data_IF_843901942843
#
_entry.id   IF_843901942843
#
_cell.length_a   1.000
_cell.length_b   1.000
_cell.length_c   1.000
_cell.angle_alpha   90.00
_cell.angle_beta   90.00
_cell.angle_gamma   90.00
#
_symmetry.space_group_name_H-M   'P 1'
#
loop_
_entity.id
_entity.type
_entity.pdbx_description
1 polymer ?
#
# COMPACT_ATOMS: atom_id res chain seq x y z
N UNK A 1 -31.58 52.73 0.07
CA UNK A 1 -31.55 51.34 -0.75
C UNK A 1 -29.95 51.26 -0.63
N UNK A 2 -29.22 50.78 0.29
CA UNK A 2 -29.63 49.10 0.41
C UNK A 2 -29.23 48.26 -0.47
N UNK A 3 -27.45 47.76 -0.61
CA UNK A 3 -27.67 46.59 -0.02
C UNK A 3 -26.12 45.74 -0.33
N UNK A 4 -25.96 44.99 0.95
CA UNK A 4 -24.50 43.74 0.78
C UNK A 4 -23.29 43.60 0.13
N UNK A 5 -22.51 44.14 0.67
CA UNK A 5 -21.76 42.70 1.85
C UNK A 5 -21.64 41.75 1.00
N UNK A 6 -20.16 41.34 0.59
CA UNK A 6 -19.70 39.81 0.47
C UNK A 6 -17.74 39.74 0.17
N UNK A 7 -17.06 40.14 1.26
CA UNK A 7 -16.51 38.93 1.74
C UNK A 7 -16.43 37.70 0.87
N UNK A 8 -14.84 37.72 0.21
CA UNK A 8 -14.66 36.44 -0.57
C UNK A 8 -13.24 36.78 0.14
N UNK A 9 -12.87 35.86 1.54
CA UNK A 9 -11.85 35.28 1.86
C UNK A 9 -11.30 34.25 0.75
N UNK A 10 -10.25 34.62 -0.68
CA UNK A 10 -9.81 34.39 -1.17
C UNK A 10 -9.02 32.85 -0.49
N UNK A 11 -9.50 31.81 -0.08
CA UNK A 11 -8.95 30.28 0.75
C UNK A 11 -7.44 30.24 0.05
N UNK A 12 -6.78 30.41 0.56
CA UNK A 12 -5.05 29.84 0.23
C UNK A 12 -5.34 28.17 0.77
N UNK A 13 -5.52 27.29 -0.57
CA UNK A 13 -4.47 26.27 -0.43
C UNK A 13 -5.30 25.27 -1.09
N UNK A 14 -4.93 25.36 -2.92
CA UNK A 14 -4.66 24.42 -3.22
C UNK A 14 -3.69 23.78 -3.69
N UNK A 15 -3.88 22.74 -2.29
CA UNK A 15 -3.03 21.74 -2.24
C UNK A 15 -3.81 20.41 -2.44
N UNK A 16 -3.50 19.05 -2.97
CA UNK A 16 -4.39 17.75 -2.98
C UNK A 16 -5.07 18.20 -4.06
N UNK A 17 -4.50 18.11 -5.65
CA UNK A 17 -5.38 16.94 -6.59
C UNK A 17 -4.06 15.84 -6.71
N UNK A 18 -4.16 15.11 -5.37
CA UNK A 18 -3.87 13.75 -5.43
C UNK A 18 -4.89 12.54 -6.06
N UNK A 19 -4.44 11.68 -6.92
CA UNK A 19 -5.98 11.30 -7.57
C UNK A 19 -6.29 10.64 -6.32
N UNK A 20 -7.70 10.97 -6.03
CA UNK A 20 -8.22 10.50 -4.78
C UNK A 20 -9.41 9.35 -5.44
N UNK A 21 -8.59 8.26 -5.91
CA UNK A 21 -9.49 6.96 -6.35
C UNK A 21 -10.31 6.63 -5.21
N UNK A 22 -11.39 6.50 -6.08
CA UNK A 22 -12.92 6.28 -4.64
C UNK A 22 -12.35 4.83 -3.97
N UNK A 23 -12.61 5.33 -2.69
CA UNK A 23 -12.48 4.42 -1.49
C UNK A 23 -13.34 2.80 -1.84
N UNK A 24 -13.73 2.69 -2.48
CA UNK A 24 -15.09 1.79 -3.06
C UNK A 24 -14.62 0.79 -3.02
N UNK A 25 -13.33 0.27 -3.77
CA UNK A 25 -12.84 -1.21 -4.19
C UNK A 25 -11.42 -1.39 -4.27
N UNK A 26 -11.01 -0.63 -2.86
CA UNK A 26 -9.48 -1.49 -2.35
C UNK A 26 -9.92 -2.01 -1.48
N UNK A 27 -9.21 -3.39 -1.87
CA UNK A 27 -9.25 -4.31 -0.88
C UNK A 27 -7.95 -4.22 -0.08
N UNK A 28 -7.90 -3.80 1.33
CA UNK A 28 -7.43 -3.95 2.49
C UNK A 28 -6.65 -5.20 3.34
N UNK A 29 -5.81 -5.27 3.18
CA UNK A 29 -5.10 -6.09 3.88
C UNK A 29 -4.13 -5.49 5.12
N UNK A 30 -4.53 -6.50 6.54
CA UNK A 30 -3.96 -5.53 7.48
C UNK A 30 -2.00 -6.65 7.62
N UNK A 31 -0.50 -6.19 7.71
CA UNK A 31 0.11 -6.97 7.61
C UNK A 31 0.17 -7.78 8.57
N UNK A 32 -0.47 -7.44 9.54
CA UNK A 32 -0.45 -8.81 10.88
C UNK A 32 -1.29 -9.89 10.51
N UNK A 33 -1.97 -9.69 9.63
CA UNK A 33 -3.14 -10.95 8.92
C UNK A 33 -2.20 -12.08 8.22
N UNK A 34 -1.41 -11.57 7.61
CA UNK A 34 -0.17 -11.95 7.08
C UNK A 34 0.69 -13.15 7.36
N UNK A 35 0.56 -14.42 7.19
CA UNK A 35 1.42 -15.76 7.38
C UNK A 35 2.62 -15.51 6.84
N UNK A 36 3.75 -15.45 7.32
CA UNK A 36 5.09 -15.60 7.09
C UNK A 36 5.54 -17.29 6.92
N UNK A 37 6.79 -17.22 6.14
CA UNK A 37 7.63 -18.50 6.25
C UNK A 37 8.29 -18.68 7.67
N UNK A 38 9.31 -19.53 7.39
CA UNK A 38 10.34 -20.07 7.96
C UNK A 38 11.21 -18.62 8.09
N UNK A 39 11.73 -17.90 7.38
CA UNK A 39 12.63 -16.76 6.49
C UNK A 39 11.62 -15.31 7.26
N UNK A 40 10.63 -15.72 7.28
CA UNK A 40 9.95 -14.26 7.41
C UNK A 40 9.45 -13.30 6.55
N UNK A 41 9.40 -14.55 4.94
CA UNK A 41 8.95 -13.83 3.83
C UNK A 41 7.31 -14.12 3.84
N UNK A 42 6.65 -13.04 3.29
CA UNK A 42 5.24 -13.85 2.78
C UNK A 42 5.48 -13.08 0.64
N UNK A 43 4.69 -14.00 0.42
CA UNK A 43 4.35 -14.32 -1.16
C UNK A 43 2.57 -13.38 -1.26
N UNK A 44 2.47 -12.43 -1.63
CA UNK A 44 0.92 -12.15 -2.40
C UNK A 44 0.51 -12.71 -3.66
N UNK A 45 -0.39 -13.60 -3.62
CA UNK A 45 -0.22 -13.89 -4.79
C UNK A 45 -1.77 -13.27 -5.16
N UNK A 46 -1.68 -12.86 -6.56
CA UNK A 46 -2.98 -11.63 -6.90
C UNK A 46 -3.76 -12.34 -7.91
N UNK A 47 -4.55 -13.44 -7.64
CA UNK A 47 -5.48 -14.51 -8.29
C UNK A 47 -6.60 -14.11 -8.70
N UNK A 48 -6.96 -12.78 -8.05
CA UNK A 48 -8.23 -11.94 -8.41
C UNK A 48 -8.05 -10.93 -8.76
N UNK A 49 -6.85 -10.54 -9.62
CA UNK A 49 -6.65 -9.82 -10.55
C UNK A 49 -6.72 -8.39 -9.84
N UNK A 50 -6.98 -7.92 -8.90
CA UNK A 50 -6.73 -6.60 -8.00
C UNK A 50 -5.48 -5.82 -8.96
N UNK A 51 -6.25 -4.68 -9.60
CA UNK A 51 -5.64 -3.49 -10.06
C UNK A 51 -4.80 -2.74 -8.71
N UNK A 52 -5.22 -2.92 -7.44
CA UNK A 52 -4.56 -2.22 -6.43
C UNK A 52 -5.18 -3.33 -4.91
N UNK A 53 -4.02 -2.84 -4.09
CA UNK A 53 -4.27 -3.37 -2.48
C UNK A 53 -3.94 -2.75 -1.41
N UNK A 54 -4.42 -1.97 -0.91
CA UNK A 54 -3.96 -0.80 0.73
C UNK A 54 -3.56 -2.27 1.62
N UNK A 55 -2.09 -2.15 2.35
CA UNK A 55 -1.56 -2.90 3.30
C UNK A 55 -1.76 -2.03 4.45
N UNK A 56 -2.19 -2.43 5.00
CA UNK A 56 -2.24 -1.33 6.58
C UNK A 56 -1.31 -1.87 7.45
N UNK A 57 -0.48 -0.85 7.94
CA UNK A 57 0.30 -1.40 9.17
C UNK A 57 1.06 -0.29 9.67
N UNK A 58 1.44 -0.10 10.38
CA UNK A 58 2.01 1.01 11.20
C UNK A 58 3.74 0.82 11.52
N UNK A 59 4.40 -0.48 10.67
CA UNK A 59 5.41 -0.64 10.57
C UNK A 59 5.75 -0.10 9.28
N UNK A 60 6.60 0.90 9.62
CA UNK A 60 7.75 1.37 8.23
C UNK A 60 8.03 0.40 6.92
N UNK A 61 7.87 0.49 6.18
CA UNK A 61 8.64 -0.02 5.37
C UNK A 61 10.16 0.76 5.21
N UNK A 62 11.45 -0.16 5.24
CA UNK A 62 12.89 0.19 5.11
C UNK A 62 13.18 -0.13 3.77
N UNK A 63 12.69 -1.02 2.73
CA UNK A 63 13.78 -1.03 1.62
C UNK A 63 12.62 -1.49 0.93
N UNK A 64 12.78 -1.41 -0.54
CA UNK A 64 12.03 -1.68 -1.69
C UNK A 64 12.31 -2.08 -2.93
N UNK A 65 11.89 -2.87 -3.36
CA UNK A 65 13.18 -3.02 -4.98
C UNK A 65 12.27 -4.44 -5.80
N UNK A 66 12.88 -4.75 -6.74
CA UNK A 66 12.59 -5.87 -7.19
C UNK A 66 13.57 -7.50 -6.80
N UNK A 67 12.86 -8.46 -6.52
CA UNK A 67 13.41 -9.58 -6.30
C UNK A 67 14.02 -10.10 -7.28
N UNK A 68 15.88 -10.43 -6.89
CA UNK A 68 16.65 -11.34 -8.21
C UNK A 68 16.40 -12.86 -8.41
N UNK A 69 16.63 -13.74 -8.36
CA UNK A 69 16.86 -14.71 -8.91
C UNK A 69 16.93 -15.49 -7.14
N UNK A 70 15.36 -16.03 -6.54
CA UNK A 70 14.91 -15.83 -5.17
C UNK A 70 13.93 -17.17 -4.70
N UNK A 71 14.22 -18.39 -4.70
CA UNK A 71 12.88 -19.29 -4.22
C UNK A 71 12.52 -19.23 -2.96
N UNK A 72 11.60 -18.77 -1.69
CA UNK A 72 11.18 -18.73 -0.13
C UNK A 72 10.94 -19.65 0.55
N UNK A 73 11.05 -20.20 1.81
CA UNK A 73 11.20 -21.02 2.17
C UNK A 73 9.77 -21.92 2.14
N UNK A 74 8.56 -21.12 1.68
CA UNK A 74 7.37 -21.89 1.39
C UNK A 74 7.84 -22.85 -0.08
N UNK A 75 8.49 -22.99 -0.88
CA UNK A 75 9.69 -23.43 -2.31
C UNK A 75 8.50 -22.34 -3.41
N UNK A 76 8.29 -20.86 -3.04
CA UNK A 76 7.49 -20.15 -4.19
C UNK A 76 9.05 -19.49 -5.39
N UNK A 77 8.91 -19.99 -5.99
CA UNK A 77 9.43 -18.78 -6.96
C UNK A 77 9.53 -17.33 -7.22
N UNK A 78 10.04 -16.17 -6.77
CA UNK A 78 9.89 -14.63 -6.48
C UNK A 78 10.70 -14.07 -7.17
N UNK A 79 11.53 -14.97 -8.64
CA UNK A 79 12.42 -14.15 -9.52
C UNK A 79 11.54 -13.15 -10.41
N UNK A 80 11.93 -11.62 -9.62
CA UNK A 80 11.35 -10.69 -10.92
C UNK A 80 10.36 -10.32 -10.49
N UNK A 81 9.90 -10.49 -8.84
CA UNK A 81 8.60 -9.91 -7.95
C UNK A 81 8.99 -8.28 -7.41
N UNK A 82 8.30 -7.50 -7.15
CA UNK A 82 8.44 -6.63 -6.28
C UNK A 82 8.31 -7.11 -4.71
N UNK A 83 8.93 -6.66 -3.98
CA UNK A 83 9.24 -6.00 -2.38
C UNK A 83 9.12 -5.14 -1.48
N UNK A 84 8.80 -5.34 -0.64
CA UNK A 84 8.95 -4.49 0.56
C UNK A 84 9.13 -5.00 1.82
N UNK A 85 10.52 -4.71 2.35
CA UNK A 85 10.84 -5.25 3.43
C UNK A 85 10.38 -4.46 4.31
N UNK A 86 10.11 -4.45 5.88
CA UNK A 86 9.33 -4.01 7.02
C UNK A 86 10.60 -3.50 7.90
N UNK A 87 10.44 -2.80 9.12
CA UNK A 87 11.27 -2.76 9.83
C UNK A 87 11.46 -4.05 11.16
N UNK A 88 10.41 -4.59 11.04
CA UNK A 88 9.85 -5.67 11.87
C UNK A 88 10.89 -7.45 11.32
N UNK A 89 11.49 -7.23 10.41
CA UNK A 89 11.99 -7.86 9.78
C UNK A 89 11.27 -8.50 8.59
N UNK A 90 10.01 -8.35 7.83
CA UNK A 90 8.72 -9.11 7.30
C UNK A 90 9.49 -8.47 5.87
N UNK A 91 9.46 -9.64 5.05
CA UNK A 91 9.84 -9.18 3.47
C UNK A 91 8.36 -9.79 2.40
N UNK A 92 7.51 -8.65 2.15
CA UNK A 92 6.60 -9.10 1.53
C UNK A 92 7.00 -8.73 0.16
N UNK A 93 6.54 -9.96 -0.84
CA UNK A 93 6.96 -10.07 -2.18
C UNK A 93 5.26 -10.24 -3.11
N UNK A 94 5.63 -9.31 -4.49
CA UNK A 94 3.98 -9.06 -5.17
C UNK A 94 4.61 -8.78 -6.59
N UNK A 95 3.99 -9.43 -7.08
CA UNK A 95 3.50 -9.96 -8.74
C UNK A 95 3.49 -8.87 -9.46
N UNK A 96 4.72 -8.34 -9.94
CA UNK A 96 4.80 -7.10 -11.16
C UNK A 96 2.78 -6.54 -11.93
N UNK A 97 2.54 -5.40 -11.97
CA UNK A 97 0.92 -4.86 -12.17
C UNK A 97 0.14 -5.17 -10.82
N UNK A 98 -0.04 -4.95 -9.43
CA UNK A 98 -0.31 -4.92 -8.65
C UNK A 98 0.06 -4.28 -8.26
N UNK A 99 -0.54 -2.83 -8.00
CA UNK A 99 -0.07 -1.28 -7.19
C UNK A 99 -0.46 -1.82 -5.44
N UNK A 100 0.59 -1.78 -5.13
CA UNK A 100 0.83 -2.07 -3.60
C UNK A 100 0.86 -0.93 -2.77
N UNK A 101 0.18 -0.29 -2.10
CA UNK A 101 -0.31 1.02 -1.04
C UNK A 101 -0.51 0.45 -0.01
N UNK A 102 0.81 1.07 1.14
CA UNK A 102 0.89 0.73 2.21
C UNK A 102 0.52 1.92 2.65
N UNK A 103 -0.35 1.92 4.06
CA UNK A 103 -1.36 3.18 4.54
C UNK A 103 -0.69 2.56 6.23
N UNK A 104 -1.43 3.51 7.08
CA UNK A 104 -1.22 3.39 8.72
C UNK A 104 -2.56 2.44 8.87
N UNK A 105 -2.34 1.82 9.68
CA UNK A 105 -3.85 1.16 10.45
C UNK A 105 -4.56 1.65 10.96
N UNK A 106 -4.17 3.24 11.70
CA UNK A 106 -5.17 3.60 12.05
C UNK A 106 -5.51 5.06 11.46
N UNK A 107 -5.54 5.12 10.25
CA UNK A 107 -5.92 6.18 9.34
C UNK A 107 -7.20 6.09 9.57
N UNK A 108 -7.90 6.04 10.44
CA UNK A 108 -9.91 6.84 10.43
C UNK A 108 -9.52 8.12 9.85
N UNK A 109 -9.95 8.47 8.80
CA UNK A 109 -11.04 9.62 8.14
C UNK A 109 -12.07 9.72 8.87
#
# INVERSE_FOLDING_TARGET
MDKELADVLVDRRDVEDAPQFPADERMVLRLQDLVEDANGEVVLFNDSHLARLALATDVAPVERGEAGPHVTAAGEDVSGFHFIAFGNGLKLFFQEGLDLVVTPEHASV
#
